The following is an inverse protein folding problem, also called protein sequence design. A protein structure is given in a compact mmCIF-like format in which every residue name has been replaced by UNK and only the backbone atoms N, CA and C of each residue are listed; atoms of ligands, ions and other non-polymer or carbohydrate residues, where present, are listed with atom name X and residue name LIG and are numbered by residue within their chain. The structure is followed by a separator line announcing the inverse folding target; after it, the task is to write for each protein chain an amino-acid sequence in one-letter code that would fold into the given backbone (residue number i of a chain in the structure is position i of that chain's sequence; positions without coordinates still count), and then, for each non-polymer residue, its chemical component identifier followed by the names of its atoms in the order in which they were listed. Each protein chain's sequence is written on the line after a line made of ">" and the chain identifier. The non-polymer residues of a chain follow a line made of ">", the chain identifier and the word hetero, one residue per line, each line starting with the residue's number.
data_IF_393818860002
#
_entry.id   IF_393818860002
#
_cell.length_a   1.000
_cell.length_b   1.000
_cell.length_c   1.000
_cell.angle_alpha   90.00
_cell.angle_beta   90.00
_cell.angle_gamma   90.00
#
_symmetry.space_group_name_H-M   'P 1'
#
loop_
_entity.id
_entity.type
_entity.pdbx_description
1 polymer ?
#
# COMPACT_ATOMS: atom_id res chain seq x y z
N UNK A 1 -15.32 13.21 -15.46
CA UNK A 1 -14.54 12.60 -14.50
C UNK A 1 -13.31 13.43 -13.92
N UNK A 2 -12.82 13.25 -13.21
CA UNK A 2 -11.69 13.36 -12.68
C UNK A 2 -10.73 12.27 -12.62
N UNK A 3 -8.98 12.07 -13.19
CA UNK A 3 -9.14 11.11 -13.12
C UNK A 3 -8.72 10.41 -11.57
N UNK A 4 -8.56 8.99 -11.70
CA UNK A 4 -8.60 8.32 -10.11
C UNK A 4 -7.07 8.26 -9.51
N UNK A 5 -7.57 7.94 -8.39
CA UNK A 5 -5.81 8.06 -7.70
C UNK A 5 -5.96 6.73 -6.94
N UNK A 6 -4.65 6.15 -7.08
CA UNK A 6 -4.38 5.38 -5.76
C UNK A 6 -3.76 6.12 -4.59
N UNK A 7 -3.56 5.41 -2.85
CA UNK A 7 -3.00 5.98 -2.03
C UNK A 7 -2.24 4.63 -1.16
N UNK A 8 -1.28 5.16 -1.34
CA UNK A 8 -0.13 3.87 -0.81
C UNK A 8 0.03 4.47 0.89
N UNK A 9 0.39 3.70 1.82
CA UNK A 9 0.28 3.93 3.05
C UNK A 9 0.23 2.67 4.03
N UNK A 10 0.66 2.68 5.29
CA UNK A 10 0.11 2.29 6.32
C UNK A 10 -1.01 1.75 7.34
N UNK A 11 -1.48 0.46 7.37
CA UNK A 11 -2.51 0.65 8.30
C UNK A 11 -2.99 0.71 9.38
N UNK A 12 -4.04 1.83 9.56
CA UNK A 12 -3.88 2.58 10.49
C UNK A 12 -4.80 1.41 11.91
N UNK A 13 -3.49 1.01 13.03
CA UNK A 13 -4.22 -0.17 13.79
C UNK A 13 -5.49 0.53 15.19
N UNK A 14 -5.83 0.00 15.60
CA UNK A 14 -7.19 0.48 16.10
C UNK A 14 -8.31 -0.14 16.30
N UNK A 15 -9.77 0.28 16.19
CA UNK A 15 -10.87 -0.76 16.51
C UNK A 15 -11.21 -1.35 15.54
N UNK A 16 -10.81 -0.90 14.34
CA UNK A 16 -11.34 -1.91 13.00
C UNK A 16 -10.11 -2.89 12.65
N UNK A 17 -9.00 -1.96 12.65
CA UNK A 17 -7.78 -2.84 12.15
C UNK A 17 -6.72 -3.51 13.24
N UNK A 18 -6.41 -4.48 13.05
CA UNK A 18 -5.64 -5.71 14.18
C UNK A 18 -4.47 -5.88 13.38
N UNK A 19 -4.49 -6.04 12.41
CA UNK A 19 -2.46 -6.24 11.80
C UNK A 19 -2.26 -4.95 11.12
N UNK A 20 -0.90 -5.06 11.39
CA UNK A 20 -0.03 -4.49 10.45
C UNK A 20 0.32 -4.98 9.12
N UNK A 21 0.23 -3.71 8.06
CA UNK A 21 -0.16 -4.45 6.49
C UNK A 21 0.43 -2.74 5.70
N UNK A 22 0.91 -3.34 4.61
CA UNK A 22 1.25 -2.45 3.52
C UNK A 22 -0.46 -2.43 3.19
N UNK A 23 -0.90 -1.40 2.97
CA UNK A 23 -2.12 -0.73 2.35
C UNK A 23 -1.87 0.18 1.04
N UNK A 24 -2.31 -0.63 0.03
CA UNK A 24 -2.96 0.22 -1.12
C UNK A 24 -4.25 0.21 -1.55
N UNK A 25 -4.75 1.41 -1.89
CA UNK A 25 -6.01 1.84 -1.82
C UNK A 25 -6.27 2.22 -3.40
N UNK A 26 -7.04 1.70 -3.66
CA UNK A 26 -7.43 1.82 -5.30
C UNK A 26 -8.95 3.13 -5.61
N UNK A 27 -8.87 3.95 -6.11
CA UNK A 27 -10.57 4.89 -6.01
C UNK A 27 -11.26 4.01 -7.07
N UNK A 28 -12.24 3.46 -7.05
CA UNK A 28 -13.00 3.31 -7.87
C UNK A 28 -14.38 3.91 -8.46
N UNK A 29 -14.83 4.98 -7.45
CA UNK A 29 -15.23 6.22 -7.61
C UNK A 29 -14.70 7.55 -7.11
N UNK A 30 -14.77 8.62 -7.88
CA UNK A 30 -14.20 9.97 -7.78
C UNK A 30 -15.17 10.44 -6.70
N UNK A 31 -16.79 10.66 -6.55
CA UNK A 31 -17.32 11.45 -5.90
C UNK A 31 -17.52 10.77 -4.69
N UNK A 32 -17.60 9.34 -4.78
CA UNK A 32 -17.68 8.62 -3.21
C UNK A 32 -16.52 9.07 -2.62
N UNK A 33 -15.19 8.44 -2.99
CA UNK A 33 -13.79 8.52 -2.43
C UNK A 33 -13.70 9.94 -1.75
N UNK A 34 -13.93 10.72 -3.06
CA UNK A 34 -13.01 12.42 -2.41
C UNK A 34 -14.29 13.18 -1.63
N UNK A 35 -16.16 12.53 -1.45
CA UNK A 35 -16.37 13.05 -0.03
C UNK A 35 -16.18 13.28 1.13
N UNK A 36 -16.50 13.89 1.51
CA UNK A 36 -16.08 13.86 3.06
C UNK A 36 -16.19 12.54 4.24
N UNK A 37 -17.26 12.12 4.03
CA UNK A 37 -16.86 10.14 4.58
C UNK A 37 -16.25 9.68 3.81
N UNK A 38 -15.90 9.86 2.42
CA UNK A 38 -15.25 8.27 1.71
C UNK A 38 -13.81 9.17 2.77
N UNK A 39 -13.54 10.48 2.32
CA UNK A 39 -12.18 10.26 2.86
C UNK A 39 -11.86 10.26 4.54
N UNK A 40 -13.05 10.19 5.33
CA UNK A 40 -12.94 10.24 6.78
C UNK A 40 -12.38 8.49 6.90
N UNK A 41 -13.31 7.97 6.09
CA UNK A 41 -13.24 6.35 5.90
C UNK A 41 -11.86 5.92 5.72
N UNK A 42 -11.04 6.40 4.54
CA UNK A 42 -9.88 6.31 4.44
C UNK A 42 -8.82 6.29 5.66
N UNK A 43 -8.92 7.45 6.49
CA UNK A 43 -7.92 8.30 6.96
C UNK A 43 -7.97 7.12 8.38
N UNK A 44 -9.44 6.32 8.83
CA UNK A 44 -9.72 5.64 9.93
C UNK A 44 -8.75 4.62 9.42
N UNK A 45 -8.66 3.90 8.20
CA UNK A 45 -8.27 2.73 8.02
C UNK A 45 -6.90 2.22 7.46
N UNK A 46 -6.20 3.55 7.40
CA UNK A 46 -4.73 3.59 6.70
C UNK A 46 -3.88 5.27 6.88
N UNK A 47 -3.15 5.08 7.22
CA UNK A 47 -1.75 6.56 7.27
C UNK A 47 -1.31 6.05 5.66
N UNK A 48 -2.14 7.51 4.99
CA UNK A 48 -1.77 7.47 3.97
C UNK A 48 -0.21 8.41 3.55
N UNK A 49 0.85 7.61 3.07
CA UNK A 49 1.62 8.71 2.29
C UNK A 49 2.32 9.11 0.91
N UNK A 50 1.67 8.33 0.46
CA UNK A 50 2.13 8.54 -0.79
C UNK A 50 0.69 8.40 -2.17
N UNK A 51 0.60 9.41 -2.74
CA UNK A 51 -0.88 9.14 -3.93
C UNK A 51 -0.14 8.98 -5.14
N UNK A 52 -0.69 8.80 -6.21
CA UNK A 52 -0.86 8.86 -7.35
C UNK A 52 -1.86 8.94 -8.32
N UNK A 53 -2.05 8.99 -9.54
CA UNK A 53 -3.06 8.55 -10.43
C UNK A 53 -3.02 7.66 -10.79
N UNK A 54 -3.89 6.83 -10.63
CA UNK A 54 -4.01 5.47 -11.72
C UNK A 54 -3.64 5.82 -13.00
N UNK A 55 -3.30 4.34 -13.73
CA UNK A 55 -3.42 4.01 -15.04
C UNK A 55 -4.41 3.76 -15.86
N UNK A 56 -5.02 3.75 -17.16
CA UNK A 56 -5.65 3.87 -17.73
C UNK A 56 -6.51 2.54 -17.46
N UNK A 57 -5.47 1.18 -17.50
CA UNK A 57 -5.89 -0.09 -17.13
C UNK A 57 -6.86 -0.13 -16.03
N UNK A 58 -6.48 0.16 -14.96
CA UNK A 58 -6.50 0.35 -13.35
C UNK A 58 -7.47 1.35 -13.36
N UNK A 59 -7.88 2.27 -13.98
CA UNK A 59 -9.48 3.00 -13.97
C UNK A 59 -10.56 2.02 -14.57
N UNK A 60 -10.21 1.33 -15.92
CA UNK A 60 -10.89 0.61 -16.24
C UNK A 60 -11.61 -0.37 -15.81
N UNK A 61 -10.50 -1.31 -14.57
CA UNK A 61 -11.17 -2.05 -13.84
C UNK A 61 -11.61 -1.33 -12.47
N UNK A 62 -11.39 -0.10 -12.05
CA UNK A 62 -12.28 0.40 -11.10
C UNK A 62 -13.65 0.45 -11.20
N UNK A 63 -13.91 0.96 -12.16
CA UNK A 63 -15.30 1.53 -12.63
C UNK A 63 -15.89 0.35 -12.53
N UNK A 64 -15.57 -1.15 -12.42
CA UNK A 64 -15.94 -2.38 -12.32
C UNK A 64 -16.91 -2.73 -11.08
N UNK A 65 -16.37 -2.14 -10.43
CA UNK A 65 -16.13 -2.68 -8.69
C UNK A 65 -17.94 -1.40 -8.12
N UNK A 66 -18.49 -2.50 -7.30
CA UNK A 66 -19.49 -2.01 -6.61
C UNK A 66 -19.11 -0.79 -5.35
N UNK A 67 -17.69 -1.42 -4.97
CA UNK A 67 -17.27 -0.22 -3.98
C UNK A 67 -16.51 1.15 -4.11
N UNK A 68 -16.46 1.51 -3.22
CA UNK A 68 -15.80 3.07 -3.68
C UNK A 68 -14.23 3.25 -3.96
N UNK A 69 -13.99 2.14 -2.86
CA UNK A 69 -12.06 1.76 -2.71
C UNK A 69 -12.06 -0.11 -2.76
N UNK A 70 -10.93 0.02 -3.71
CA UNK A 70 -10.55 -1.47 -3.18
C UNK A 70 -9.46 -1.68 -2.91
N UNK A 71 -8.99 -2.60 -1.94
CA UNK A 71 -7.92 -2.76 -1.18
C UNK A 71 -6.97 -4.01 -1.36
N UNK A 72 -5.81 -3.53 -1.73
CA UNK A 72 -4.91 -4.47 -1.58
C UNK A 72 -3.96 -4.81 -0.46
N UNK A 73 -4.14 -5.53 0.84
CA UNK A 73 -2.93 -5.79 1.83
C UNK A 73 -1.94 -6.40 1.84
N UNK A 74 -0.45 -6.04 2.48
CA UNK A 74 0.31 -6.92 2.22
C UNK A 74 0.89 -7.14 3.69
N UNK A 75 0.33 -7.83 5.10
CA UNK A 75 0.54 -8.56 6.40
C UNK A 75 1.84 -8.42 6.70
N UNK A 76 2.51 -7.39 7.31
CA UNK A 76 3.84 -8.05 7.69
C UNK A 76 4.38 -8.74 8.52
N UNK A 77 3.61 -9.19 8.83
CA UNK A 77 4.10 -10.69 9.95
C UNK A 77 3.10 -11.84 9.34
N UNK A 78 3.07 -11.81 8.18
CA UNK A 78 2.34 -13.22 7.35
C UNK A 78 3.68 -13.63 6.33
N UNK A 79 3.41 -14.81 6.06
CA UNK A 79 4.01 -15.42 5.08
C UNK A 79 3.53 -14.92 3.94
N UNK A 80 4.98 -14.18 2.77
CA UNK A 80 5.96 -14.25 2.56
C UNK A 80 6.87 -13.15 3.53
N UNK A 81 6.54 -12.75 3.93
CA UNK A 81 6.63 -11.51 4.37
C UNK A 81 7.88 -11.20 5.77
N UNK A 82 7.11 -12.16 6.61
CA UNK A 82 7.38 -12.72 7.94
C UNK A 82 8.35 -11.53 8.95
N UNK A 83 7.88 -9.96 8.71
CA UNK A 83 8.52 -9.70 9.82
C UNK A 83 9.48 -8.57 9.26
N UNK A 84 9.63 -8.84 7.63
CA UNK A 84 10.80 -8.49 6.78
C UNK A 84 9.94 -6.83 6.40
N UNK A 85 10.39 -5.45 6.20
CA UNK A 85 9.99 -4.07 5.89
C UNK A 85 10.39 -4.40 4.38
N UNK A 86 11.58 -4.72 3.79
CA UNK A 86 12.48 -4.31 2.73
C UNK A 86 11.63 -6.06 1.55
N UNK A 87 11.53 -6.89 2.59
CA UNK A 87 10.41 -8.08 1.76
C UNK A 87 9.36 -7.56 1.42
N UNK A 88 8.69 -6.39 2.54
CA UNK A 88 7.13 -5.94 1.98
C UNK A 88 7.23 -4.61 1.07
N UNK A 89 8.27 -4.04 1.27
CA UNK A 89 8.35 -2.99 0.17
C UNK A 89 8.50 -3.52 -1.70
N UNK A 90 9.30 -4.47 -1.21
CA UNK A 90 9.96 -5.37 -2.81
C UNK A 90 8.95 -5.88 -3.20
N UNK A 91 7.91 -6.73 -2.45
CA UNK A 91 6.71 -7.35 -3.26
C UNK A 91 5.89 -6.31 -3.38
N UNK A 92 5.50 -5.13 -2.91
CA UNK A 92 4.41 -4.07 -3.38
C UNK A 92 5.11 -3.20 -4.67
N UNK A 93 6.44 -3.28 -4.17
CA UNK A 93 7.05 -2.85 -5.82
C UNK A 93 7.43 -3.74 -7.27
N UNK A 94 7.47 -4.78 -7.01
CA UNK A 94 6.93 -5.96 -8.15
C UNK A 94 5.72 -6.26 -8.39
N UNK A 95 5.17 -5.90 -7.52
CA UNK A 95 3.24 -5.97 -7.95
C UNK A 95 3.24 -4.39 -9.04
N UNK A 96 3.22 -3.74 -8.55
CA UNK A 96 3.43 -2.29 -9.46
C UNK A 96 4.10 -2.35 -10.74
N UNK A 97 5.14 -2.99 -11.06
CA UNK A 97 5.88 -3.16 -11.78
C UNK A 97 5.65 -2.76 -13.61
N UNK A 98 4.50 -3.04 -13.78
CA UNK A 98 3.81 -3.23 -15.20
C UNK A 98 2.99 -1.75 -15.34
N UNK A 99 2.72 -1.48 -14.40
CA UNK A 99 1.68 -0.01 -14.32
C UNK A 99 2.55 1.47 -13.54
N UNK A 100 3.65 1.33 -12.79
CA UNK A 100 4.10 2.30 -12.61
C UNK A 100 5.80 2.08 -12.86
N UNK A 101 6.47 3.20 -13.28
CA UNK A 101 7.68 3.25 -13.93
C UNK A 101 8.56 3.17 -12.85
N UNK A 102 9.82 2.73 -12.90
CA UNK A 102 10.91 2.20 -11.87
C UNK A 102 10.87 3.29 -10.71
N UNK A 103 11.45 4.87 -10.96
CA UNK A 103 11.41 6.24 -10.39
C UNK A 103 10.33 6.47 -9.57
N UNK A 104 9.57 5.81 -9.87
CA UNK A 104 7.98 6.25 -8.80
C UNK A 104 8.06 5.37 -7.84
N UNK A 105 8.06 4.12 -8.29
CA UNK A 105 8.14 2.82 -7.62
C UNK A 105 9.61 3.00 -6.95
N UNK A 106 10.60 3.85 -6.53
CA UNK A 106 11.39 3.95 -5.42
C UNK A 106 11.05 5.41 -5.02
N UNK A 107 10.64 6.00 -5.24
CA UNK A 107 9.74 7.04 -4.14
C UNK A 107 8.55 6.29 -3.58
N UNK A 108 7.93 6.04 -4.05
CA UNK A 108 6.88 4.99 -3.30
C UNK A 108 7.54 4.39 -2.46
N UNK A 109 8.22 3.49 -2.40
CA UNK A 109 8.53 2.83 -1.16
C UNK A 109 9.60 3.58 -0.13
N UNK A 110 10.32 4.71 -0.72
CA UNK A 110 11.47 5.74 0.10
C UNK A 110 10.34 6.29 1.16
N UNK A 111 9.18 6.66 0.75
CA UNK A 111 8.15 7.17 1.16
C UNK A 111 7.65 6.22 2.41
N UNK A 112 7.20 5.29 2.15
CA UNK A 112 6.40 3.99 2.99
C UNK A 112 7.69 3.52 3.90
N UNK A 113 8.82 3.22 3.47
CA UNK A 113 9.94 3.39 4.02
C UNK A 113 10.36 4.26 5.23
N UNK A 114 10.30 5.51 5.15
CA UNK A 114 10.71 6.64 6.11
C UNK A 114 9.34 6.57 7.09
N UNK A 115 7.92 6.74 6.91
CA UNK A 115 7.01 6.88 7.55
C UNK A 115 6.93 5.47 8.37
N UNK A 116 7.14 4.17 8.26
CA UNK A 116 7.53 2.89 8.76
C UNK A 116 8.59 2.72 9.78
N UNK A 117 9.98 3.69 9.40
CA UNK A 117 10.90 3.83 10.55
C UNK A 117 10.61 4.81 11.27
N UNK A 118 9.72 5.97 11.10
CA UNK A 118 9.49 6.87 11.61
C UNK A 118 8.33 6.39 13.04
N UNK A 119 7.67 5.89 12.53
CA UNK A 119 5.86 4.74 13.53
C UNK A 119 6.86 3.72 14.21
N UNK A 120 8.14 3.26 13.85
CA UNK A 120 8.61 2.10 14.81
C UNK A 120 10.15 1.86 14.96
N UNK A 121 10.48 3.10 15.57
CA UNK A 121 11.86 3.65 16.36
C UNK A 121 12.55 2.05 16.61
N UNK A 122 12.23 1.42 17.15
CA UNK A 122 12.29 0.14 18.04
C UNK A 122 12.54 -1.17 16.67
N UNK A 123 12.34 -0.69 15.57
CA UNK A 123 12.18 -1.83 14.14
C UNK A 123 13.35 -2.21 14.05
N UNK A 124 14.02 -3.75 13.97
CA UNK A 124 15.17 -4.32 13.25
C UNK A 124 14.85 -5.38 12.15
N UNK A 125 15.37 -5.03 11.08
CA UNK A 125 14.92 -5.88 9.93
C UNK A 125 15.25 -7.58 10.08
N UNK A 126 14.35 -8.44 10.75
CA UNK A 126 14.58 -9.51 10.26
C UNK A 126 16.17 -10.02 9.80
N UNK A 127 16.71 -10.62 10.72
CA UNK A 127 18.16 -11.66 9.97
C UNK A 127 17.57 -12.34 8.66
N UNK A 128 17.70 -12.02 7.39
CA UNK A 128 17.26 -13.24 6.57
C UNK A 128 17.89 -14.39 6.84
N UNK A 129 17.53 -15.57 7.18
CA UNK A 129 18.34 -16.92 7.63
C UNK A 129 18.83 -17.17 6.19
N UNK A 130 19.82 -17.43 5.62
CA UNK A 130 20.54 -17.30 4.57
C UNK A 130 19.69 -18.22 3.66
N UNK A 131 19.14 -18.08 2.24
CA UNK A 131 18.65 -18.63 1.33
C UNK A 131 19.89 -19.68 1.43
N UNK A 132 20.04 -21.25 1.09
CA UNK A 132 20.67 -21.81 0.48
C UNK A 132 20.13 -21.80 -0.60
N UNK A 133 21.20 -21.29 -1.73
CA UNK A 133 21.41 -21.38 -2.82
C UNK A 133 21.59 -22.38 -3.06
N UNK A 134 20.52 -24.25 -3.75
CA UNK A 134 20.96 -25.29 -4.47
C UNK A 134 21.12 -24.56 -5.49
N UNK A 135 22.76 -25.19 -5.91
CA UNK A 135 23.20 -25.17 -7.56
C UNK A 135 22.90 -25.78 -8.18
#
# INVERSE_FOLDING_TARGET
>A
MGKLKVYYGWTRIGNVRKKRALSVMFENDAQGCRSDRGQRCLRTIQDTVFERYQTKDEEQDGRKQNRIFTEYSLFLDEKPINGSLERCLFINSEADKNHVSKAMRERISEALRKSFMFANPGYKEPNNQLSLNFE
#
